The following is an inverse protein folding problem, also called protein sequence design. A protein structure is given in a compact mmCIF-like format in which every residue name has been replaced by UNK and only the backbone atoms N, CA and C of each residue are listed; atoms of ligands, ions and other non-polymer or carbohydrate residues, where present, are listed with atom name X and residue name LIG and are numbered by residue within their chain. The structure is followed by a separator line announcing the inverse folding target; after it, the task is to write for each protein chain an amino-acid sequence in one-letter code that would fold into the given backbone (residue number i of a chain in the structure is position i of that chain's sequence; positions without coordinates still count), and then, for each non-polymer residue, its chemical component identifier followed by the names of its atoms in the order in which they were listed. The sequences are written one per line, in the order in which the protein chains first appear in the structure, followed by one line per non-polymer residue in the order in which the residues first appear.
data_IF_863744918591
#
_entry.id   IF_863744918591
#
_cell.length_a   1.000
_cell.length_b   1.000
_cell.length_c   1.000
_cell.angle_alpha   90.00
_cell.angle_beta   90.00
_cell.angle_gamma   90.00
#
_symmetry.space_group_name_H-M   'P 1'
#
loop_
_entity.id
_entity.type
_entity.pdbx_description
1 polymer ?
#
# COMPACT_ATOMS: atom_id res chain seq x y z
N UNK A 1 -4.22 -6.94 10.78
CA UNK A 1 -4.79 -5.64 11.17
C UNK A 1 -3.85 -4.19 10.81
N UNK A 2 -5.34 -3.18 11.41
CA UNK A 2 -4.65 -2.10 11.42
C UNK A 2 -5.37 -1.44 12.39
N UNK A 3 -4.69 -0.26 13.66
CA UNK A 3 -5.43 0.00 14.46
C UNK A 3 -4.72 1.45 14.48
N UNK A 4 -5.27 2.75 15.37
CA UNK A 4 -4.88 4.01 15.95
C UNK A 4 -4.91 4.03 17.13
N UNK A 5 -3.95 5.11 17.79
CA UNK A 5 -4.27 5.45 18.87
C UNK A 5 -5.75 6.60 18.71
N UNK A 6 -6.44 7.40 19.73
CA UNK A 6 -7.71 7.93 20.00
C UNK A 6 -7.63 8.83 18.71
N UNK A 7 -8.59 9.33 17.73
CA UNK A 7 -8.79 9.88 16.55
C UNK A 7 -9.07 11.56 16.76
N UNK A 8 -9.65 11.88 17.96
CA UNK A 8 -9.91 13.23 18.08
C UNK A 8 -8.93 14.00 18.64
N UNK A 9 -8.11 13.42 20.08
CA UNK A 9 -6.80 13.70 20.95
C UNK A 9 -6.08 13.42 20.12
N UNK A 10 -5.05 14.04 18.98
CA UNK A 10 -3.78 13.60 18.94
C UNK A 10 -2.44 13.63 19.48
N UNK A 11 -2.48 14.49 21.03
CA UNK A 11 -1.67 14.69 21.79
C UNK A 11 -1.96 13.21 23.12
N UNK A 12 -2.94 12.74 22.72
CA UNK A 12 -2.89 11.63 24.03
C UNK A 12 -2.76 10.01 23.39
N UNK A 13 -2.41 10.23 21.76
CA UNK A 13 -1.74 9.06 21.00
C UNK A 13 -0.01 8.53 21.39
N UNK A 14 0.27 10.02 21.67
CA UNK A 14 1.62 9.25 21.83
C UNK A 14 1.82 8.64 23.41
N UNK A 15 0.87 9.17 23.85
CA UNK A 15 1.32 9.05 25.68
C UNK A 15 0.27 7.83 26.16
N UNK A 16 -0.77 7.59 25.62
CA UNK A 16 -1.72 6.70 25.95
C UNK A 16 -2.30 5.78 24.79
N UNK A 17 -1.08 5.47 23.59
CA UNK A 17 -0.97 4.74 22.87
C UNK A 17 -0.17 3.65 22.91
N UNK A 18 -0.52 2.44 22.55
CA UNK A 18 0.30 1.06 22.19
C UNK A 18 1.33 1.03 22.08
N UNK A 19 2.83 1.10 23.11
CA UNK A 19 4.31 1.50 22.79
C UNK A 19 4.56 0.13 22.86
N UNK A 20 4.06 -1.31 23.70
CA UNK A 20 4.13 -2.18 23.30
C UNK A 20 3.02 -3.44 23.55
N UNK A 21 2.68 -4.21 22.63
CA UNK A 21 1.43 -5.21 22.56
C UNK A 21 1.86 -6.51 21.90
N UNK A 22 0.82 -7.52 21.94
CA UNK A 22 1.12 -8.60 21.20
C UNK A 22 -0.66 -8.71 20.57
N UNK A 23 -1.00 -9.17 19.54
CA UNK A 23 -1.81 -9.54 18.64
C UNK A 23 -2.14 -11.19 18.94
N UNK A 24 -3.46 -11.60 19.19
CA UNK A 24 -4.12 -12.89 19.42
C UNK A 24 -5.17 -13.04 18.55
N UNK A 25 -4.89 -14.74 18.73
CA UNK A 25 -6.35 -15.35 18.41
C UNK A 25 -6.63 -16.68 18.74
N UNK A 26 -7.89 -16.88 19.48
CA UNK A 26 -7.99 -17.77 20.00
C UNK A 26 -9.62 -18.54 19.22
N UNK A 27 -9.53 -19.68 19.43
CA UNK A 27 -10.93 -20.72 18.91
C UNK A 27 -11.72 -21.02 19.85
N UNK A 28 -11.10 -20.52 21.14
CA UNK A 28 -12.42 -20.56 22.74
C UNK A 28 -13.49 -20.05 22.43
N UNK A 29 -14.37 -20.97 23.34
CA UNK A 29 -15.77 -20.11 23.12
C UNK A 29 -16.18 -19.12 23.70
N UNK A 30 -15.18 -18.99 25.04
CA UNK A 30 -14.93 -17.54 25.46
C UNK A 30 -13.64 -17.13 25.01
N UNK A 31 -13.73 -15.49 24.37
CA UNK A 31 -12.83 -15.07 23.84
C UNK A 31 -11.66 -14.69 25.30
N UNK A 32 -12.17 -14.23 26.25
CA UNK A 32 -11.40 -13.81 27.61
C UNK A 32 -10.54 -14.60 28.38
N UNK A 33 -10.64 -16.03 27.81
CA UNK A 33 -9.87 -17.17 28.11
C UNK A 33 -8.31 -16.70 28.39
N UNK A 34 -7.58 -16.39 28.24
CA UNK A 34 -6.12 -16.26 28.22
C UNK A 34 -5.30 -17.36 27.27
N UNK A 35 -5.28 -18.44 28.72
CA UNK A 35 -4.52 -20.02 27.81
C UNK A 35 -5.20 -20.28 26.61
N UNK A 36 -5.74 -20.18 26.54
CA UNK A 36 -6.33 -20.01 24.76
C UNK A 36 -5.62 -19.24 23.62
N UNK A 37 -5.12 -18.53 23.94
CA UNK A 37 -4.65 -17.54 23.19
C UNK A 37 -3.41 -17.81 22.46
N UNK A 38 -3.38 -17.86 20.98
CA UNK A 38 -2.29 -17.80 20.51
C UNK A 38 -1.56 -16.61 20.15
N UNK A 39 -0.47 -15.96 20.26
CA UNK A 39 -0.26 -15.20 19.39
C UNK A 39 0.29 -15.18 18.67
N UNK A 40 -0.23 -13.92 17.65
CA UNK A 40 0.16 -14.12 16.14
C UNK A 40 0.91 -13.14 15.96
N UNK A 41 1.30 -12.45 16.34
CA UNK A 41 2.35 -11.16 16.39
C UNK A 41 2.58 -10.34 17.87
N UNK A 42 3.63 -10.04 18.07
CA UNK A 42 4.26 -9.03 18.89
C UNK A 42 5.27 -7.80 18.91
N UNK A 43 5.53 -6.66 19.23
CA UNK A 43 5.80 -5.40 19.17
C UNK A 43 6.21 -4.79 20.22
N UNK A 44 7.74 -5.09 20.72
CA UNK A 44 8.35 -5.41 21.73
C UNK A 44 9.39 -3.74 21.83
N UNK A 45 8.95 -3.00 20.62
CA UNK A 45 9.75 -2.21 20.28
C UNK A 45 9.79 -1.00 21.42
N UNK A 46 8.80 -0.72 21.99
CA UNK A 46 8.40 0.53 23.04
C UNK A 46 8.07 1.76 21.81
N UNK A 47 8.30 1.43 20.67
CA UNK A 47 7.86 2.93 19.97
C UNK A 47 6.31 3.36 20.24
N UNK A 48 6.27 4.36 20.72
CA UNK A 48 5.11 5.46 20.99
C UNK A 48 4.69 5.68 19.19
N UNK A 49 3.36 6.33 19.42
CA UNK A 49 2.98 6.64 18.19
C UNK A 49 3.36 7.90 17.70
N UNK A 50 3.93 8.49 16.50
CA UNK A 50 3.68 9.36 15.82
C UNK A 50 2.61 10.51 16.19
N UNK A 51 3.25 11.74 16.35
CA UNK A 51 1.93 13.01 16.58
C UNK A 51 1.29 13.23 15.25
N UNK A 52 1.08 12.09 13.98
CA UNK A 52 0.56 12.17 13.07
C UNK A 52 -0.84 11.26 12.83
N UNK A 53 -0.70 10.65 14.23
CA UNK A 53 -1.53 9.58 14.67
C UNK A 53 -1.74 7.98 13.74
N UNK A 54 -0.43 8.00 13.07
CA UNK A 54 -0.65 7.09 11.79
C UNK A 54 -0.64 5.50 12.22
N UNK A 55 -1.44 5.22 12.06
CA UNK A 55 -1.99 3.50 11.91
C UNK A 55 -1.13 2.50 12.08
N UNK A 56 -1.37 2.07 13.28
CA UNK A 56 0.47 0.76 13.46
C UNK A 56 -0.51 -0.23 12.58
N UNK A 57 0.11 -0.55 11.78
CA UNK A 57 -0.27 -2.02 10.59
C UNK A 57 1.04 -2.98 10.19
N UNK A 58 -0.14 -4.22 10.94
CA UNK A 58 0.35 -5.48 10.73
C UNK A 58 0.48 -6.37 10.11
N UNK A 59 0.82 -6.89 8.97
CA UNK A 59 0.09 -8.45 8.02
C UNK A 59 0.52 -9.22 8.90
N UNK A 60 -0.13 -10.36 9.20
CA UNK A 60 0.10 -11.49 9.88
C UNK A 60 -0.13 -12.72 9.16
N UNK A 61 1.27 -13.48 9.23
CA UNK A 61 1.08 -14.87 7.80
C UNK A 61 0.45 -15.59 9.21
N UNK A 62 -0.37 -16.21 9.77
CA UNK A 62 -0.52 -17.63 10.32
C UNK A 62 -1.60 -18.07 9.14
N UNK A 63 -1.37 -19.45 9.17
CA UNK A 63 -2.76 -19.97 8.07
C UNK A 63 -3.68 -20.65 9.25
N UNK A 64 -4.02 -20.33 10.58
CA UNK A 64 -5.06 -20.96 11.21
C UNK A 64 -5.62 -19.24 11.20
N UNK A 65 -7.42 -19.91 10.97
CA UNK A 65 -8.40 -19.14 11.44
C UNK A 65 -8.95 -19.30 13.18
N UNK A 66 -8.63 -17.99 13.39
CA UNK A 66 -9.35 -17.84 14.81
C UNK A 66 -10.59 -17.44 14.89
N UNK A 67 -11.59 -17.56 16.34
CA UNK A 67 -13.04 -17.48 16.20
C UNK A 67 -13.07 -15.67 16.93
N UNK A 68 -12.13 -15.41 17.80
CA UNK A 68 -11.83 -14.50 18.46
C UNK A 68 -10.21 -13.95 17.85
N UNK A 69 -10.04 -12.23 17.49
CA UNK A 69 -9.02 -11.49 17.63
C UNK A 69 -9.10 -10.47 19.01
N UNK A 70 -7.68 -10.07 19.06
CA UNK A 70 -7.19 -8.87 20.25
C UNK A 70 -6.40 -8.55 20.38
N UNK A 71 -5.53 -7.96 21.01
CA UNK A 71 -4.81 -7.31 21.55
C UNK A 71 -4.54 -7.02 22.78
N UNK A 72 -3.15 -7.86 23.57
CA UNK A 72 -2.94 -7.39 25.03
C UNK A 72 -1.82 -6.58 25.07
N UNK A 73 -1.71 -5.01 25.53
CA UNK A 73 -1.21 -4.00 25.54
C UNK A 73 -0.38 -4.14 26.68
N UNK A 74 0.95 -4.57 27.25
CA UNK A 74 1.61 -4.26 27.77
C UNK A 74 2.99 -3.43 28.03
N UNK A 75 2.42 -2.28 27.42
CA UNK A 75 3.08 -0.78 27.64
C UNK A 75 2.77 0.34 26.76
N UNK A 76 2.43 1.51 27.79
CA UNK A 76 2.64 2.63 26.96
C UNK A 76 3.00 4.15 27.86
N UNK A 77 3.84 5.00 27.29
CA UNK A 77 4.56 5.41 27.50
C UNK A 77 3.77 6.40 28.98
N UNK A 78 2.55 6.37 28.64
CA UNK A 78 2.06 7.15 30.12
C UNK A 78 2.42 8.91 30.01
N UNK A 79 1.63 9.71 31.15
CA UNK A 79 1.70 10.81 30.86
C UNK A 79 1.79 11.32 32.52
N UNK A 80 2.30 12.74 32.52
CA UNK A 80 1.84 13.30 34.19
C UNK A 80 0.71 13.85 34.03
N UNK A 81 0.18 14.04 35.08
CA UNK A 81 -1.10 14.42 35.39
C UNK A 81 -1.05 14.96 37.02
N UNK A 82 -1.37 15.91 37.12
CA UNK A 82 -0.86 16.48 38.54
C UNK A 82 -0.36 15.86 39.56
N UNK A 83 1.28 15.79 38.75
CA UNK A 83 2.69 15.34 39.54
C UNK A 83 2.40 13.83 39.59
N UNK A 84 1.37 13.42 39.28
CA UNK A 84 1.47 11.69 39.01
C UNK A 84 1.72 11.30 37.26
N UNK A 85 2.61 10.33 37.41
CA UNK A 85 2.58 9.49 36.12
C UNK A 85 1.70 8.82 36.06
N UNK A 86 0.57 8.58 35.00
CA UNK A 86 -0.56 7.72 34.85
C UNK A 86 -0.36 7.23 33.49
N UNK A 87 -0.64 5.88 33.66
CA UNK A 87 -0.94 4.91 32.30
C UNK A 87 -2.27 4.72 31.46
N UNK A 88 -2.55 5.22 30.88
CA UNK A 88 -3.91 5.16 29.93
C UNK A 88 -3.65 4.60 28.75
N UNK A 89 -4.47 3.06 28.41
CA UNK A 89 -4.40 2.72 27.40
C UNK A 89 -5.67 3.15 26.10
N UNK A 90 -5.42 3.56 25.20
CA UNK A 90 -6.61 3.92 23.91
C UNK A 90 -6.05 3.82 22.76
N UNK A 91 -6.90 2.67 22.27
CA UNK A 91 -7.03 1.88 20.93
C UNK A 91 -8.10 2.07 20.23
N UNK A 92 -8.06 2.92 19.01
CA UNK A 92 -9.35 3.10 18.15
C UNK A 92 -9.17 2.94 16.73
N UNK A 93 -10.06 2.95 15.82
CA UNK A 93 -9.88 2.49 14.26
C UNK A 93 -9.47 1.10 14.25
N UNK A 94 -9.97 0.39 15.35
CA UNK A 94 -9.15 -1.27 14.60
C UNK A 94 -9.75 -1.75 13.74
N UNK A 95 -9.20 -2.35 12.29
CA UNK A 95 -10.00 -3.21 11.30
C UNK A 95 -8.85 -4.08 11.56
N UNK A 96 -9.68 -5.49 11.09
CA UNK A 96 -8.95 -6.85 10.26
C UNK A 96 -9.73 -6.70 8.97
N UNK A 97 -8.45 -6.98 8.50
CA UNK A 97 -8.57 -7.42 7.15
C UNK A 97 -8.33 -8.71 6.63
N UNK A 98 -9.60 -9.38 6.34
CA UNK A 98 -9.60 -10.95 5.89
C UNK A 98 -8.76 -11.01 4.75
N UNK A 99 -7.84 -11.80 3.86
CA UNK A 99 -7.69 -11.88 2.50
C UNK A 99 -9.06 -12.46 2.00
N UNK A 100 -9.59 -12.92 2.49
CA UNK A 100 -10.63 -13.48 1.88
C UNK A 100 -11.93 -12.37 1.58
N UNK A 101 -11.77 -11.48 2.40
CA UNK A 101 -13.19 -10.10 1.54
C UNK A 101 -12.59 -9.34 0.86
N UNK A 102 -11.07 -9.55 -0.28
CA UNK A 102 -10.74 -9.07 -0.72
C UNK A 102 -11.20 -9.03 -2.39
N UNK A 103 -11.87 -8.23 -2.71
CA UNK A 103 -12.56 -8.32 -4.43
C UNK A 103 -11.34 -7.70 -5.64
N UNK A 104 -11.55 -7.91 -6.43
CA UNK A 104 -10.56 -7.28 -7.38
C UNK A 104 -11.49 -5.93 -7.96
N UNK A 105 -11.41 -5.04 -8.00
CA UNK A 105 -11.59 -3.45 -8.14
C UNK A 105 -11.39 -3.67 -9.69
N UNK A 106 -13.19 -3.26 -10.06
CA UNK A 106 -13.44 -3.53 -11.31
C UNK A 106 -13.00 -2.37 -12.30
N UNK A 107 -12.63 -2.39 -13.40
CA UNK A 107 -11.99 -0.55 -14.12
C UNK A 107 -13.36 -0.28 -14.88
N UNK A 108 -14.06 -0.76 -14.80
CA UNK A 108 -15.32 -0.08 -15.38
C UNK A 108 -15.58 1.12 -15.36
N UNK A 109 -15.85 2.03 -16.33
CA UNK A 109 -15.63 3.33 -15.85
C UNK A 109 -15.01 4.16 -15.52
N UNK A 110 -13.70 3.75 -15.47
CA UNK A 110 -12.52 4.13 -14.70
C UNK A 110 -11.75 4.50 -16.43
N UNK A 111 -11.05 5.97 -15.97
CA UNK A 111 -10.40 6.53 -16.72
C UNK A 111 -8.77 6.23 -16.77
N UNK A 112 -8.14 5.78 -17.56
CA UNK A 112 -6.57 5.45 -17.48
C UNK A 112 -5.81 6.43 -18.16
N UNK A 113 -5.01 7.25 -17.70
CA UNK A 113 -4.21 8.16 -18.00
C UNK A 113 -2.82 8.44 -17.77
N UNK A 114 -1.46 8.80 -18.36
CA UNK A 114 -0.55 9.17 -17.93
C UNK A 114 0.35 10.18 -18.79
N UNK A 115 1.38 10.51 -17.98
CA UNK A 115 2.30 11.61 -18.48
C UNK A 115 2.91 12.37 -20.08
N UNK A 116 2.52 10.62 -20.82
CA UNK A 116 3.33 10.65 -21.90
C UNK A 116 2.62 8.66 -22.41
N UNK A 117 2.60 8.76 -23.89
CA UNK A 117 1.92 7.67 -24.51
C UNK A 117 2.85 7.27 -25.51
N UNK A 118 3.72 5.98 -25.73
CA UNK A 118 3.97 5.17 -26.80
C UNK A 118 2.10 5.33 -28.01
N UNK A 119 2.50 5.60 -29.03
CA UNK A 119 0.85 5.39 -29.59
C UNK A 119 0.51 4.46 -29.95
N UNK A 120 0.68 2.88 -29.96
CA UNK A 120 0.25 1.97 -29.79
C UNK A 120 -0.20 1.39 -28.72
N UNK A 121 0.36 1.81 -27.34
CA UNK A 121 0.54 1.83 -25.57
C UNK A 121 0.40 2.52 -24.99
N UNK A 122 -1.13 2.87 -24.80
CA UNK A 122 -1.79 3.96 -24.30
C UNK A 122 -2.04 3.58 -22.60
N UNK A 123 -2.48 4.33 -21.95
CA UNK A 123 -2.26 4.37 -20.27
C UNK A 123 -3.62 2.99 -20.08
N UNK A 124 -4.74 2.68 -20.82
CA UNK A 124 -5.73 2.53 -21.02
C UNK A 124 -5.37 0.23 -21.36
N UNK A 125 -3.85 0.46 -21.74
CA UNK A 125 -3.48 -0.83 -22.19
C UNK A 125 -2.77 -1.75 -21.00
N UNK A 126 -2.62 -0.46 -19.94
CA UNK A 126 -2.42 -1.18 -18.50
C UNK A 126 -3.25 -1.98 -18.23
N UNK A 127 -4.61 -1.82 -18.43
CA UNK A 127 -5.64 -2.76 -17.56
C UNK A 127 -5.93 -3.66 -18.35
N UNK A 128 -5.35 -5.31 -18.12
CA UNK A 128 -5.77 -6.11 -18.62
C UNK A 128 -4.48 -6.91 -18.97
N UNK A 129 -4.50 -7.75 -20.38
CA UNK A 129 -3.41 -8.50 -21.13
C UNK A 129 -2.01 -8.02 -21.98
N UNK A 130 -2.33 -6.35 -21.30
CA UNK A 130 -1.43 -5.62 -22.47
C UNK A 130 -0.67 -4.80 -21.30
N UNK A 131 0.33 -3.64 -22.21
CA UNK A 131 0.84 -2.40 -20.99
C UNK A 131 0.94 -1.00 -21.86
N UNK A 132 0.91 -0.20 -21.36
CA UNK A 132 1.52 1.09 -20.84
C UNK A 132 2.64 1.21 -21.54
N UNK A 133 3.03 2.26 -22.21
CA UNK A 133 4.56 2.91 -22.35
C UNK A 133 4.74 4.29 -22.54
N UNK A 134 5.65 5.05 -21.75
CA UNK A 134 5.85 6.40 -21.93
C UNK A 134 5.96 6.52 -23.39
N UNK A 135 6.54 5.78 -23.85
CA UNK A 135 6.76 6.24 -25.31
C UNK A 135 7.90 7.14 -25.72
N UNK A 136 8.43 7.74 -26.77
CA UNK A 136 9.03 8.51 -26.81
C UNK A 136 8.82 10.12 -26.40
N UNK A 137 9.61 11.11 -25.98
CA UNK A 137 10.99 10.76 -25.08
C UNK A 137 10.85 9.83 -24.05
N UNK A 138 11.54 8.89 -24.06
CA UNK A 138 11.79 7.87 -23.09
C UNK A 138 12.51 8.31 -21.68
N UNK A 139 11.94 9.30 -21.36
CA UNK A 139 12.19 9.91 -19.89
C UNK A 139 11.25 9.73 -18.96
N UNK A 140 12.21 9.25 -17.57
CA UNK A 140 11.66 9.55 -16.33
C UNK A 140 11.79 10.81 -15.00
N UNK A 141 11.57 11.66 -14.56
CA UNK A 141 9.91 10.50 -14.04
C UNK A 141 8.76 10.53 -15.10
N UNK A 142 8.10 9.15 -15.40
CA UNK A 142 6.76 9.09 -15.82
C UNK A 142 5.79 8.46 -14.90
N UNK A 143 4.43 9.25 -15.30
CA UNK A 143 3.54 8.77 -14.37
C UNK A 143 2.28 7.60 -15.82
N UNK A 144 1.69 6.77 -14.59
CA UNK A 144 0.56 6.49 -15.21
C UNK A 144 -0.62 6.19 -13.93
N UNK A 145 -1.94 6.85 -14.53
CA UNK A 145 -2.50 6.65 -13.60
C UNK A 145 -4.28 6.82 -13.66
N UNK A 146 -4.86 6.27 -12.79
CA UNK A 146 -6.15 5.94 -13.34
C UNK A 146 -7.31 6.47 -12.09
N UNK A 147 -8.34 7.31 -12.78
CA UNK A 147 -9.40 8.02 -12.52
C UNK A 147 -10.72 7.44 -12.52
N UNK A 148 -10.92 7.03 -11.13
CA UNK A 148 -12.25 6.36 -10.43
C UNK A 148 -13.60 7.14 -10.85
N UNK A 149 -14.50 6.78 -10.92
CA UNK A 149 -16.07 7.85 -11.09
C UNK A 149 -16.28 8.69 -9.39
N UNK A 150 -15.81 7.62 -8.20
CA UNK A 150 -15.76 7.26 -7.36
C UNK A 150 -14.70 7.12 -6.16
N UNK A 151 -14.23 7.83 -5.07
CA UNK A 151 -13.34 7.86 -4.11
C UNK A 151 -13.30 5.90 -4.29
N UNK A 152 -12.59 5.00 -4.10
CA UNK A 152 -12.24 3.72 -3.56
C UNK A 152 -11.38 3.54 -2.53
N UNK A 153 -11.02 2.49 -2.29
CA UNK A 153 -9.97 2.28 -1.20
C UNK A 153 -9.70 1.07 -1.46
N UNK A 154 -8.06 1.23 -1.95
CA UNK A 154 -7.52 0.16 -2.39
C UNK A 154 -6.76 -0.63 -1.16
N UNK A 155 -6.58 -1.49 -1.12
CA UNK A 155 -5.67 -2.13 0.03
C UNK A 155 -4.83 -3.18 -0.97
N UNK A 156 -4.33 -3.82 -2.04
CA UNK A 156 -3.39 -4.27 -2.77
C UNK A 156 -3.19 -3.78 -4.03
N UNK A 157 -2.27 -3.39 -4.65
CA UNK A 157 -2.29 -3.36 -6.41
C UNK A 157 -1.16 -4.27 -6.40
N UNK A 158 -1.63 -5.00 -7.90
CA UNK A 158 -0.38 -5.83 -8.74
C UNK A 158 -0.03 -5.56 -10.00
N UNK A 159 1.12 -5.53 -10.84
CA UNK A 159 1.61 -5.33 -12.52
C UNK A 159 2.79 -5.93 -12.92
N UNK A 160 3.09 -5.95 -13.82
CA UNK A 160 3.72 -6.49 -14.61
C UNK A 160 4.23 -5.28 -15.64
N UNK A 161 5.51 -5.80 -15.99
CA UNK A 161 6.13 -4.69 -17.14
C UNK A 161 5.45 -4.76 -18.34
N UNK A 162 5.78 -6.12 -19.13
CA UNK A 162 5.56 -6.15 -20.81
C UNK A 162 4.86 -7.70 -20.69
N UNK A 163 3.44 -8.25 -20.83
CA UNK A 163 3.10 -9.27 -20.93
C UNK A 163 3.46 -9.70 -22.27
N UNK A 164 3.47 -9.26 -23.49
CA UNK A 164 4.11 -9.78 -24.66
C UNK A 164 5.39 -10.01 -24.97
N UNK A 165 6.38 -9.39 -24.27
CA UNK A 165 7.89 -9.80 -24.58
C UNK A 165 8.21 -9.40 -22.86
N UNK A 166 8.53 -10.36 -22.36
CA UNK A 166 8.87 -10.72 -20.85
C UNK A 166 10.17 -10.32 -21.15
N UNK A 167 11.44 -10.65 -22.23
CA UNK A 167 12.45 -10.28 -22.15
C UNK A 167 13.06 -8.87 -22.17
N UNK A 168 12.29 -7.81 -22.60
CA UNK A 168 12.46 -6.53 -21.91
C UNK A 168 11.62 -6.27 -20.51
N UNK A 169 11.18 -7.13 -20.01
CA UNK A 169 10.55 -6.50 -18.85
C UNK A 169 11.60 -5.92 -17.30
N UNK A 170 12.97 -6.76 -17.57
CA UNK A 170 14.42 -6.37 -17.28
C UNK A 170 14.39 -4.95 -17.44
N UNK A 171 14.48 -4.22 -18.33
CA UNK A 171 15.21 -3.40 -18.75
C UNK A 171 14.09 -2.23 -19.13
N UNK A 172 12.84 -2.50 -19.37
CA UNK A 172 11.52 -1.42 -19.75
C UNK A 172 10.90 -1.25 -18.31
N UNK A 173 11.05 -2.42 -17.48
CA UNK A 173 9.99 -2.40 -16.14
C UNK A 173 10.71 -1.56 -14.64
N UNK A 174 9.36 -0.95 -14.25
CA UNK A 174 10.13 0.05 -13.09
C UNK A 174 10.89 -0.46 -12.29
N UNK A 175 12.34 -0.21 -11.84
CA UNK A 175 13.09 -0.72 -10.80
C UNK A 175 13.07 0.47 -9.76
N UNK A 176 12.52 1.68 -9.92
CA UNK A 176 12.14 2.11 -8.58
C UNK A 176 11.35 2.88 -9.25
N UNK A 177 9.65 3.31 -8.02
CA UNK A 177 8.69 4.22 -8.34
C UNK A 177 7.75 4.42 -6.77
N UNK A 178 6.67 5.16 -7.20
CA UNK A 178 6.22 5.90 -6.18
C UNK A 178 4.46 4.84 -6.55
N UNK A 179 3.87 4.50 -5.64
CA UNK A 179 2.59 4.41 -5.97
C UNK A 179 1.93 5.23 -5.08
N UNK A 180 0.64 5.70 -5.61
CA UNK A 180 0.19 7.16 -5.02
C UNK A 180 -1.56 7.19 -5.15
N UNK A 181 -1.86 7.75 -4.14
CA UNK A 181 -3.64 8.61 -4.27
C UNK A 181 -3.69 9.84 -4.22
N UNK A 182 -4.61 10.30 -5.05
CA UNK A 182 -5.50 11.72 -4.81
C UNK A 182 -6.72 11.75 -4.90
N UNK A 183 -7.56 13.16 -4.07
CA UNK A 183 -8.57 13.50 -4.16
C UNK A 183 -9.13 14.17 -5.02
N UNK A 184 -7.95 15.18 -5.72
CA UNK A 184 -7.89 16.27 -6.09
C UNK A 184 -8.71 15.94 -8.06
N UNK A 185 -9.16 16.75 -8.38
CA UNK A 185 -10.22 17.09 -9.19
C UNK A 185 -9.04 16.78 -10.57
N UNK A 186 -8.19 17.37 -10.63
CA UNK A 186 -7.47 17.00 -11.99
C UNK A 186 -5.98 15.84 -11.07
N UNK A 187 -6.29 14.38 -11.40
CA UNK A 187 -5.68 13.91 -11.28
C UNK A 187 -3.80 14.12 -11.29
N UNK A 188 -3.55 15.07 -12.40
CA UNK A 188 -2.01 14.89 -13.07
C UNK A 188 -1.48 15.68 -12.24
N UNK A 189 -2.13 16.55 -10.93
CA UNK A 189 -1.40 17.47 -10.29
C UNK A 189 -1.21 17.02 -9.15
N UNK A 190 0.65 16.83 -9.16
CA UNK A 190 1.63 16.03 -8.17
C UNK A 190 1.23 16.58 -7.06
N UNK A 191 1.43 17.72 -6.65
CA UNK A 191 1.47 18.36 -5.19
C UNK A 191 0.13 18.10 -4.39
N UNK A 192 -0.89 17.05 -4.95
CA UNK A 192 -1.64 16.81 -4.34
C UNK A 192 -1.99 15.33 -3.88
N UNK A 193 -0.98 14.19 -4.52
CA UNK A 193 -0.36 13.15 -4.96
C UNK A 193 0.08 12.78 -3.05
N UNK A 194 -0.48 11.82 -2.39
CA UNK A 194 -0.46 10.92 -1.61
C UNK A 194 0.37 9.93 -1.98
N UNK A 195 1.98 10.04 -1.12
CA UNK A 195 2.94 8.69 -1.37
C UNK A 195 1.97 7.41 0.00
N UNK A 196 1.53 6.69 -1.05
CA UNK A 196 0.98 5.50 -0.35
C UNK A 196 2.19 4.06 -0.53
N UNK A 197 2.54 3.93 -0.87
CA UNK A 197 3.97 3.06 -0.87
C UNK A 197 5.36 3.36 -2.02
N UNK A 198 6.34 3.09 -1.78
CA UNK A 198 7.44 3.65 -2.31
C UNK A 198 8.38 2.53 -2.44
N UNK A 199 8.85 2.12 -3.43
CA UNK A 199 10.19 1.05 -3.83
C UNK A 199 11.25 2.19 -4.76
N UNK A 200 12.39 2.11 -3.81
CA UNK A 200 13.61 2.49 -4.40
C UNK A 200 14.85 1.29 -4.16
N UNK A 201 13.85 0.57 -4.19
CA UNK A 201 14.95 -0.75 -4.14
C UNK A 201 16.20 -0.38 -5.21
N UNK A 202 15.93 -0.61 -6.54
CA UNK A 202 16.27 -0.58 -7.60
C UNK A 202 16.08 -1.65 -8.31
N UNK A 203 15.53 -2.88 -7.60
CA UNK A 203 15.32 -4.16 -7.95
C UNK A 203 14.48 -4.10 -9.89
N UNK A 204 15.06 -4.47 -10.64
CA UNK A 204 14.63 -4.70 -11.82
C UNK A 204 13.52 -5.93 -11.79
N UNK A 205 12.47 -5.91 -12.61
CA UNK A 205 12.00 -7.63 -12.96
C UNK A 205 12.76 -8.55 -13.52
N UNK A 206 12.42 -9.86 -12.70
CA UNK A 206 12.91 -10.72 -13.24
C UNK A 206 12.51 -11.35 -14.98
N UNK A 207 13.12 -12.22 -15.26
CA UNK A 207 12.37 -12.56 -16.88
C UNK A 207 11.39 -12.89 -16.97
N UNK A 208 10.62 -13.75 -15.90
CA UNK A 208 9.65 -14.32 -15.94
C UNK A 208 8.75 -13.44 -15.59
N UNK A 209 9.03 -12.34 -15.69
CA UNK A 209 7.91 -10.79 -15.03
C UNK A 209 7.26 -11.06 -14.75
N UNK A 210 7.47 -11.84 -13.19
CA UNK A 210 6.15 -11.91 -12.04
C UNK A 210 5.75 -10.54 -11.66
N UNK A 211 4.67 -10.76 -11.39
CA UNK A 211 3.70 -9.43 -10.71
C UNK A 211 4.36 -8.72 -9.59
N UNK A 212 4.93 -7.51 -9.57
CA UNK A 212 5.13 -6.83 -8.53
C UNK A 212 4.00 -6.13 -7.55
N UNK A 213 3.56 -6.94 -6.34
CA UNK A 213 2.58 -7.01 -5.42
C UNK A 213 3.05 -6.45 -4.23
N UNK A 214 1.85 -5.36 -3.78
CA UNK A 214 2.04 -4.77 -2.72
C UNK A 214 0.60 -4.46 -2.12
N UNK A 215 1.13 -4.79 -0.83
CA UNK A 215 0.12 -4.02 0.29
C UNK A 215 0.28 -2.72 1.15
N UNK A 216 -1.17 -1.97 0.54
CA UNK A 216 -0.70 -0.59 1.13
C UNK A 216 -1.29 -0.63 2.50
N UNK A 217 -0.40 0.00 3.58
CA UNK A 217 -0.45 -0.04 5.35
C UNK A 217 -1.16 0.94 5.48
N UNK A 218 -1.34 2.26 4.51
CA UNK A 218 -1.83 3.58 5.33
C UNK A 218 -3.53 3.23 3.72
N UNK A 219 -4.20 3.20 3.63
CA UNK A 219 -4.86 2.88 2.57
C UNK A 219 -6.25 3.96 3.10
N UNK A 220 -6.49 5.43 2.22
CA UNK A 220 -8.00 5.79 2.65
C UNK A 220 -8.73 5.90 1.42
N UNK A 221 -9.68 6.37 1.11
CA UNK A 221 -10.61 6.38 0.30
C UNK A 221 -10.07 7.23 -0.74
N UNK A 222 -9.24 7.30 -2.13
CA UNK A 222 -8.90 8.32 -3.29
C UNK A 222 -10.03 7.84 -4.58
N UNK A 223 -9.97 9.01 -5.15
CA UNK A 223 -10.65 9.02 -6.61
C UNK A 223 -9.69 8.31 -7.82
N UNK A 224 -7.78 9.59 -7.64
CA UNK A 224 -6.96 9.05 -8.00
C UNK A 224 -5.78 8.17 -7.82
N UNK A 225 -5.70 6.76 -8.87
CA UNK A 225 -4.53 6.04 -8.00
C UNK A 225 -3.51 5.88 -9.36
N UNK A 226 -2.33 6.06 -8.85
CA UNK A 226 -1.03 6.19 -10.23
C UNK A 226 0.30 5.77 -9.38
N UNK A 227 0.68 5.38 -10.43
CA UNK A 227 2.26 4.74 -10.22
C UNK A 227 3.04 6.19 -10.87
N UNK A 228 4.78 6.69 -10.12
CA UNK A 228 4.99 7.62 -11.00
C UNK A 228 6.06 6.63 -11.10
N UNK A 229 7.31 6.27 -11.92
CA UNK A 229 8.03 5.38 -12.49
C UNK A 229 9.32 6.15 -12.48
N UNK A 230 10.25 6.24 -11.44
CA UNK A 230 11.40 7.16 -11.28
C UNK A 230 12.71 6.74 -11.81
N UNK A 231 12.76 5.31 -12.02
CA UNK A 231 14.04 4.55 -12.70
C UNK A 231 13.51 3.52 -13.19
N UNK A 232 14.39 3.15 -14.65
CA UNK A 232 14.18 1.54 -15.01
C UNK A 232 15.83 1.46 -15.61
N UNK A 233 16.21 0.34 -15.67
CA UNK A 233 17.48 -0.27 -16.11
C UNK A 233 17.96 0.34 -17.71
N UNK A 234 17.05 0.78 -18.35
CA UNK A 234 16.91 1.10 -19.44
C UNK A 234 17.66 -0.32 -20.44
N UNK A 235 17.87 -0.06 -21.41
CA UNK A 235 18.31 -0.63 -23.03
C UNK A 235 19.56 0.25 -23.55
N UNK A 236 20.53 -0.05 -24.38
CA UNK A 236 21.13 0.33 -25.31
C UNK A 236 20.33 -0.04 -26.83
N UNK A 237 19.72 1.04 -27.45
CA UNK A 237 19.06 1.09 -28.98
C UNK A 237 19.61 1.75 -29.66
N UNK A 238 20.56 1.22 -30.81
CA UNK A 238 21.65 1.99 -31.62
C UNK A 238 22.50 3.50 -31.03
N UNK A 239 23.30 2.55 -30.24
CA UNK A 239 24.25 3.26 -29.48
C UNK A 239 23.39 4.45 -28.28
N UNK A 240 22.55 4.61 -28.49
CA UNK A 240 21.73 5.63 -27.28
C UNK A 240 20.79 4.66 -26.42
N UNK A 241 21.37 5.05 -24.75
CA UNK A 241 20.43 4.70 -23.66
C UNK A 241 18.98 4.96 -23.33
N UNK A 242 18.22 4.32 -23.48
CA UNK A 242 16.80 3.93 -23.63
C UNK A 242 16.40 4.13 -22.38
N UNK A 243 15.44 4.56 -21.62
CA UNK A 243 14.90 4.54 -20.53
C UNK A 243 13.08 4.32 -20.54
N UNK A 244 13.13 3.58 -21.63
CA UNK A 244 11.54 3.47 -22.03
C UNK A 244 10.88 2.94 -20.42
N UNK A 245 9.61 3.01 -20.00
CA UNK A 245 8.64 2.53 -18.95
C UNK A 245 7.69 1.77 -19.77
N UNK A 246 7.45 0.74 -19.16
CA UNK A 246 6.04 -0.28 -19.73
C UNK A 246 5.89 -0.53 -17.85
N UNK A 247 4.05 -0.64 -17.86
CA UNK A 247 3.51 -1.07 -16.99
C UNK A 247 2.32 -1.87 -17.94
N UNK A 248 1.75 -3.04 -16.94
CA UNK A 248 0.67 -3.80 -17.76
C UNK A 248 0.57 -4.50 -16.78
N UNK A 249 -0.55 -5.14 -17.01
CA UNK A 249 -1.64 -6.29 -16.26
C UNK A 249 -2.21 -5.43 -14.71
N UNK A 250 -2.21 -4.25 -14.69
CA UNK A 250 -2.63 -3.54 -13.25
C UNK A 250 -3.78 -4.06 -12.73
N UNK A 251 -3.84 -4.71 -11.35
CA UNK A 251 -5.09 -4.88 -10.96
C UNK A 251 -4.71 -4.62 -9.51
N UNK A 252 -6.05 -3.86 -9.08
CA UNK A 252 -5.97 -3.49 -7.64
C UNK A 252 -7.11 -4.10 -6.90
N UNK A 253 -7.22 -4.35 -5.45
CA UNK A 253 -8.09 -4.88 -4.70
C UNK A 253 -8.34 -3.84 -3.58
N UNK A 254 -9.44 -4.15 -3.31
CA UNK A 254 -10.37 -3.60 -2.03
C UNK A 254 -11.42 -4.07 -1.20
N UNK A 255 -11.61 -4.00 -0.22
CA UNK A 255 -12.87 -4.60 0.56
C UNK A 255 -14.03 -4.74 -0.25
N UNK A 256 -14.78 -6.05 -0.48
CA UNK A 256 -16.39 -5.72 -1.24
C UNK A 256 -16.87 -5.10 -0.93
#
# INVERSE_FOLDING_TARGET
YSFTSRVDRVDLAITDGPSKYFFWGSNHNDCSQETSRVVLYEDYSGTPFERTNKPKTKHISHSDYYRCYGFTVTDVPGRNHNGQHIKAVTIGNVHFYSVADLSEVSFTGVLAKASSNYPSWTASNAIGNSAWSNGSPYVVPSSLWFEFPVPIRILIYSFTSRVDRVDLAITDGPSKYFFWGSNHNDCSQETSRVVLYEDNSGTPFERTNKPKTKRISHSDYYRCYGFTVTDVPGRNHNGQDIKAVTIGNVHFYSVA
#
